data_IF_741954728259
#
_entry.id   IF_741954728259
#
_cell.length_a   1.000
_cell.length_b   1.000
_cell.length_c   1.000
_cell.angle_alpha   90.00
_cell.angle_beta   90.00
_cell.angle_gamma   90.00
#
_symmetry.space_group_name_H-M   'P 1'
#
loop_
_entity.id
_entity.type
_entity.pdbx_description
1 polymer ?
#
# COMPACT_ATOMS: atom_id res chain seq x y z
N UNK A 1 18.09 16.37 0.55
CA UNK A 1 16.86 15.36 -0.31
C UNK A 1 17.99 14.18 0.20
N UNK A 2 17.01 12.85 0.42
CA UNK A 2 17.27 11.35 1.19
C UNK A 2 17.86 10.77 -0.14
N UNK A 3 17.05 10.72 -1.16
CA UNK A 3 17.22 9.99 -2.47
C UNK A 3 17.73 8.36 -2.14
N UNK A 4 18.32 7.51 -2.72
CA UNK A 4 18.78 6.56 -2.81
C UNK A 4 18.54 5.70 -1.41
N UNK A 5 18.45 6.35 -0.35
CA UNK A 5 18.27 5.99 1.20
C UNK A 5 17.18 5.69 1.39
N UNK A 6 16.38 6.09 0.60
CA UNK A 6 14.74 5.35 1.13
C UNK A 6 14.50 3.92 0.64
N UNK A 7 15.28 3.99 -0.25
CA UNK A 7 14.96 2.41 -0.46
C UNK A 7 15.84 1.23 -0.25
N UNK A 8 16.49 1.42 0.57
CA UNK A 8 17.60 0.41 1.61
C UNK A 8 17.00 0.60 3.13
N UNK A 9 18.03 0.00 3.45
CA UNK A 9 17.81 -0.72 5.10
C UNK A 9 16.96 -1.69 5.27
N UNK A 10 17.47 -2.33 6.65
CA UNK A 10 16.31 -3.94 6.87
C UNK A 10 15.12 -3.95 7.02
N UNK A 11 14.03 -4.64 6.56
CA UNK A 11 12.67 -4.25 6.74
C UNK A 11 12.81 -4.06 8.35
N UNK A 12 11.73 -3.26 8.30
CA UNK A 12 10.83 -3.39 10.06
C UNK A 12 10.12 -4.79 10.47
N UNK A 13 9.46 -4.89 11.54
CA UNK A 13 8.78 -6.36 11.86
C UNK A 13 7.44 -5.84 11.22
N UNK A 14 7.24 -4.73 11.22
CA UNK A 14 5.29 -4.90 10.19
C UNK A 14 5.87 -5.31 8.96
N UNK A 15 6.67 -4.98 8.01
CA UNK A 15 7.00 -4.97 6.60
C UNK A 15 7.47 -6.81 6.28
N UNK A 16 8.00 -7.38 7.31
CA UNK A 16 8.41 -8.63 7.38
C UNK A 16 7.04 -9.75 7.44
N UNK A 17 6.11 -8.80 8.36
CA UNK A 17 4.29 -9.81 8.37
C UNK A 17 4.28 -9.62 7.93
N UNK A 18 4.04 -7.89 6.81
CA UNK A 18 3.35 -8.04 5.27
C UNK A 18 4.06 -8.95 4.54
N UNK A 19 4.81 -8.92 4.22
CA UNK A 19 5.54 -9.51 3.15
C UNK A 19 5.33 -11.54 3.49
N UNK A 20 5.36 -11.55 4.63
CA UNK A 20 5.16 -13.31 4.88
C UNK A 20 3.51 -13.44 4.54
N UNK A 21 2.76 -12.22 5.00
CA UNK A 21 1.14 -12.73 4.84
C UNK A 21 1.06 -12.64 3.07
N UNK A 22 1.61 -11.78 2.09
CA UNK A 22 1.07 -11.44 1.09
C UNK A 22 1.74 -12.83 -0.16
N UNK A 23 3.13 -12.99 0.59
CA UNK A 23 3.20 -14.59 0.05
C UNK A 23 2.45 -15.56 0.71
N UNK A 24 2.28 -16.26 1.05
CA UNK A 24 1.05 -17.08 1.92
C UNK A 24 0.05 -16.97 1.06
N UNK A 25 -0.65 -15.34 1.20
CA UNK A 25 -1.84 -15.30 0.16
C UNK A 25 -2.10 -15.54 -1.63
N UNK A 26 -0.65 -15.33 -1.76
CA UNK A 26 -0.73 -15.27 -3.10
C UNK A 26 -0.55 -16.95 -3.65
N UNK A 27 0.02 -18.14 -2.80
CA UNK A 27 0.15 -19.33 -2.98
C UNK A 27 -1.14 -19.99 -2.40
N UNK A 28 -1.57 -19.62 -1.60
CA UNK A 28 -3.61 -19.97 -1.56
C UNK A 28 -4.11 -19.62 -2.80
N UNK A 29 -4.04 -18.57 -3.17
CA UNK A 29 -4.74 -18.34 -4.71
C UNK A 29 -4.34 -18.76 -5.56
N UNK A 30 -3.10 -19.03 -6.10
CA UNK A 30 -2.44 -20.30 -6.89
C UNK A 30 -3.10 -21.37 -6.59
N UNK A 31 -3.28 -21.93 -5.51
CA UNK A 31 -3.73 -23.51 -5.31
C UNK A 31 -5.33 -23.37 -5.83
N UNK A 32 -6.40 -22.29 -5.39
CA UNK A 32 -7.62 -21.87 -5.57
C UNK A 32 -7.72 -21.96 -7.42
N UNK A 33 -6.64 -21.79 -8.20
CA UNK A 33 -6.71 -21.78 -9.80
C UNK A 33 -6.84 -19.70 -9.85
N UNK A 34 -6.75 -19.12 -8.86
CA UNK A 34 -7.32 -17.71 -8.94
C UNK A 34 -6.30 -17.02 -9.43
N UNK A 35 -5.74 -17.02 -11.17
CA UNK A 35 -4.90 -16.54 -11.53
C UNK A 35 -5.32 -15.19 -12.23
N UNK A 36 -4.41 -14.19 -12.75
CA UNK A 36 -4.35 -13.14 -13.83
C UNK A 36 -4.83 -12.11 -12.07
N UNK A 37 -4.34 -12.18 -11.08
CA UNK A 37 -5.09 -11.35 -9.52
C UNK A 37 -3.82 -10.76 -8.95
N UNK A 38 -3.77 -9.78 -7.99
CA UNK A 38 -2.97 -8.80 -7.00
C UNK A 38 -3.18 -9.41 -5.93
N UNK A 39 -2.78 -9.89 -5.20
CA UNK A 39 -2.44 -10.26 -3.63
C UNK A 39 -3.11 -8.51 -3.42
N UNK A 40 -3.91 -8.04 -2.15
CA UNK A 40 -3.88 -6.82 -1.96
C UNK A 40 -4.34 -6.78 -0.50
N UNK A 41 -3.44 -6.01 0.69
CA UNK A 41 -3.64 -5.73 1.68
C UNK A 41 -5.16 -4.94 2.31
N UNK A 42 -6.32 -5.08 2.32
CA UNK A 42 -7.29 -4.23 2.82
C UNK A 42 -7.15 -4.32 4.47
N UNK A 43 -7.45 -4.21 5.37
CA UNK A 43 -7.10 -4.27 6.91
C UNK A 43 -8.38 -4.67 7.00
N UNK A 44 -8.52 -6.13 7.89
CA UNK A 44 -7.72 -6.85 8.32
C UNK A 44 -7.06 -7.98 7.17
N UNK A 45 -7.86 -8.08 6.31
CA UNK A 45 -7.91 -9.15 5.23
C UNK A 45 -7.02 -9.31 3.91
N UNK A 46 -6.40 -10.30 3.68
CA UNK A 46 -5.75 -10.23 2.55
C UNK A 46 -6.75 -10.51 1.40
N UNK A 47 -7.01 -9.79 -0.05
CA UNK A 47 -8.07 -10.17 -0.80
C UNK A 47 -7.23 -10.33 -2.20
N UNK A 48 -7.95 -10.93 -3.30
CA UNK A 48 -7.51 -10.89 -4.57
C UNK A 48 -7.91 -10.07 -5.21
N UNK A 49 -7.22 -9.08 -6.07
CA UNK A 49 -7.70 -8.07 -6.73
C UNK A 49 -7.28 -8.18 -8.65
N UNK A 50 -8.32 -8.12 -9.32
CA UNK A 50 -7.75 -8.18 -10.67
C UNK A 50 -6.65 -7.37 -11.40
N UNK A 51 -5.94 -7.73 -11.95
CA UNK A 51 -4.68 -6.71 -12.04
C UNK A 51 -5.30 -5.95 -12.89
N UNK A 52 -6.34 -5.96 -14.33
CA UNK A 52 -7.06 -5.00 -14.85
C UNK A 52 -7.67 -3.91 -13.88
N UNK A 53 -8.42 -4.15 -12.70
CA UNK A 53 -8.42 -3.05 -11.61
C UNK A 53 -7.91 -2.63 -10.70
N UNK A 54 -6.63 -3.14 -10.76
CA UNK A 54 -5.73 -2.74 -10.16
C UNK A 54 -4.50 -1.46 -10.60
N UNK A 55 -4.64 -1.73 -12.34
CA UNK A 55 -3.82 -0.88 -12.90
C UNK A 55 -4.97 0.50 -13.54
N UNK A 56 -6.27 0.00 -13.41
CA UNK A 56 -7.18 1.12 -14.19
C UNK A 56 -6.94 2.48 -13.65
N UNK A 57 -6.85 2.54 -11.98
CA UNK A 57 -6.37 3.96 -12.37
C UNK A 57 -4.71 4.53 -10.86
N UNK A 58 -4.39 5.47 -11.05
CA UNK A 58 -3.65 6.13 -9.91
C UNK A 58 -3.91 6.01 -8.85
N UNK A 59 -3.53 5.41 -7.42
CA UNK A 59 -3.87 5.68 -6.32
C UNK A 59 -2.99 7.25 -6.14
N UNK A 60 -4.63 8.06 -5.76
CA UNK A 60 -4.08 9.59 -5.26
C UNK A 60 -4.06 9.38 -4.07
N UNK A 61 -3.60 10.29 -2.95
CA UNK A 61 -3.82 10.95 -1.62
C UNK A 61 -4.85 11.21 -1.58
N UNK A 62 -5.87 10.99 -0.58
CA UNK A 62 -6.99 11.79 -0.21
C UNK A 62 -6.75 12.69 0.13
N UNK A 63 -6.81 14.65 -0.06
CA UNK A 63 -6.52 15.85 0.70
C UNK A 63 -7.39 15.82 2.12
N UNK A 64 -8.97 15.03 2.09
CA UNK A 64 -9.57 15.24 3.01
C UNK A 64 -9.52 14.18 4.10
N UNK A 65 -8.45 12.95 3.88
CA UNK A 65 -8.01 12.03 4.89
C UNK A 65 -7.58 12.97 6.18
N UNK A 66 -8.02 12.16 7.29
CA UNK A 66 -7.55 12.48 8.59
C UNK A 66 -6.31 12.87 8.88
N UNK A 67 -5.46 12.03 8.18
CA UNK A 67 -3.63 12.46 8.35
C UNK A 67 -3.76 13.40 7.51
N UNK A 68 -4.16 14.16 6.68
CA UNK A 68 -3.63 15.27 5.79
C UNK A 68 -4.16 16.41 6.80
N UNK A 69 -5.89 16.53 7.06
CA UNK A 69 -6.08 17.41 8.27
C UNK A 69 -5.28 17.74 9.55
N UNK A 70 -4.56 16.49 9.42
CA UNK A 70 -3.86 16.60 11.08
C UNK A 70 -2.51 17.32 10.66
N UNK A 71 -1.98 17.09 9.37
CA UNK A 71 -0.65 17.52 9.00
C UNK A 71 -0.86 18.48 9.04
N UNK A 72 -1.89 19.34 8.37
CA UNK A 72 -2.30 21.02 8.13
C UNK A 72 -2.48 21.54 9.70
N UNK A 73 -3.18 20.81 10.31
CA UNK A 73 -3.54 21.34 12.06
C UNK A 73 -2.57 21.43 12.47
N UNK A 74 -0.85 20.86 12.62
CA UNK A 74 -0.28 21.44 12.99
C UNK A 74 0.94 21.96 12.37
N UNK A 75 0.53 22.42 11.54
CA UNK A 75 1.30 24.07 10.76
C UNK A 75 1.85 23.07 9.47
N UNK A 76 2.21 21.81 8.78
CA UNK A 76 2.78 21.37 7.92
C UNK A 76 1.75 21.35 6.38
N UNK A 77 3.00 22.52 5.88
CA UNK A 77 2.75 22.71 4.05
C UNK A 77 2.93 21.33 3.61
N UNK A 78 1.69 20.85 2.60
CA UNK A 78 2.09 19.85 1.56
C UNK A 78 2.31 20.74 -0.05
N UNK A 79 2.86 21.86 -0.38
CA UNK A 79 3.26 22.44 -1.62
C UNK A 79 1.74 22.67 -2.41
N UNK A 80 0.55 22.37 -2.05
CA UNK A 80 -0.37 22.56 -2.93
C UNK A 80 -0.62 24.02 -2.38
N UNK A 81 -1.98 24.35 -3.86
CA UNK A 81 -2.25 25.81 -3.47
C UNK A 81 -2.91 26.00 -2.61
N UNK A 82 -3.44 25.63 -1.22
CA UNK A 82 -4.08 26.50 -0.27
C UNK A 82 -4.58 28.20 -0.76
#
# INVERSE_FOLDING_TARGET
MLGHLQRGGSPTTFDRLLALRFGSAAVRMAAEGLFDRMVAWTPPSMSAVLLEDAIRCRKQVDLKSDKVLTARSIGICLGDKE
#
